data_IF_426473272057
#
_entry.id   IF_426473272057
#
_cell.length_a   1.000
_cell.length_b   1.000
_cell.length_c   1.000
_cell.angle_alpha   90.00
_cell.angle_beta   90.00
_cell.angle_gamma   90.00
#
_symmetry.space_group_name_H-M   'P 1'
#
loop_
_entity.id
_entity.type
_entity.pdbx_description
1 polymer ?
#
# COMPACT_ATOMS: atom_id res chain seq x y z
N UNK A 1 64.30 22.00 24.90
CA UNK A 1 62.95 22.16 25.54
C UNK A 1 61.76 22.98 24.41
N UNK A 2 61.65 22.11 24.05
CA UNK A 2 60.08 22.68 22.64
C UNK A 2 59.17 21.88 23.14
N UNK A 3 58.32 22.70 23.62
CA UNK A 3 56.74 22.28 24.59
C UNK A 3 55.76 22.14 22.73
N UNK A 4 55.56 21.46 22.88
CA UNK A 4 54.81 21.00 21.06
C UNK A 4 53.11 21.32 21.97
N UNK A 5 52.53 22.46 21.41
CA UNK A 5 51.28 22.57 21.99
C UNK A 5 50.40 21.90 21.02
N UNK A 6 49.59 20.92 21.86
CA UNK A 6 48.86 19.80 20.94
C UNK A 6 47.70 20.83 20.62
N UNK A 7 47.41 21.48 19.71
CA UNK A 7 46.05 21.87 19.36
C UNK A 7 44.88 20.75 19.59
N UNK A 8 44.44 21.14 21.19
CA UNK A 8 43.03 20.35 20.85
C UNK A 8 41.97 21.02 19.87
N UNK A 9 42.18 20.27 18.85
CA UNK A 9 41.36 20.71 17.81
C UNK A 9 39.47 19.34 17.86
N UNK A 10 38.93 20.26 18.57
CA UNK A 10 37.41 19.78 18.66
C UNK A 10 37.27 19.52 16.95
N UNK A 11 36.47 17.97 17.30
CA UNK A 11 35.98 17.05 16.12
C UNK A 11 34.54 17.58 15.82
N UNK A 12 33.97 17.78 14.45
CA UNK A 12 33.37 17.59 14.27
C UNK A 12 32.25 16.78 14.36
N UNK A 13 31.08 16.88 14.78
CA UNK A 13 29.82 15.83 14.71
C UNK A 13 29.89 14.45 13.53
N UNK A 14 30.10 14.67 12.82
CA UNK A 14 30.34 13.68 11.92
C UNK A 14 31.43 12.76 11.63
N UNK A 15 32.41 13.43 12.05
CA UNK A 15 34.08 13.49 12.36
C UNK A 15 33.95 12.46 13.53
N UNK A 16 33.68 12.65 14.86
CA UNK A 16 33.40 12.03 16.03
C UNK A 16 32.95 10.64 15.63
N UNK A 17 31.47 10.66 14.83
CA UNK A 17 30.77 9.62 14.46
C UNK A 17 31.44 8.77 13.63
N UNK A 18 32.03 8.92 12.80
CA UNK A 18 33.18 7.86 11.94
C UNK A 18 33.90 7.56 12.45
N UNK A 19 34.56 8.36 13.25
CA UNK A 19 35.57 7.59 14.53
C UNK A 19 35.33 6.33 15.32
N UNK A 20 34.13 6.61 15.80
CA UNK A 20 33.48 5.89 16.86
C UNK A 20 33.23 4.10 15.92
N UNK A 21 32.07 4.73 14.60
CA UNK A 21 32.00 3.41 13.99
C UNK A 21 32.87 2.83 13.40
N UNK A 22 34.00 3.47 13.06
CA UNK A 22 35.52 2.70 12.66
C UNK A 22 36.00 1.40 13.59
N UNK A 23 36.00 2.64 15.23
CA UNK A 23 36.66 1.96 16.11
C UNK A 23 35.57 0.79 16.93
N UNK A 24 35.03 0.27 16.32
CA UNK A 24 33.89 -0.85 16.65
C UNK A 24 34.51 -1.56 15.98
N UNK A 25 35.26 -3.00 16.22
CA UNK A 25 35.87 -4.12 15.79
C UNK A 25 35.11 -5.25 16.25
N UNK A 26 34.00 -5.39 16.89
CA UNK A 26 33.19 -6.75 17.68
C UNK A 26 32.38 -7.46 16.35
N UNK A 27 32.71 -8.03 15.78
CA UNK A 27 32.04 -9.08 14.94
C UNK A 27 31.13 -9.94 15.88
N UNK A 28 29.52 -10.04 15.74
CA UNK A 28 28.92 -10.78 16.84
C UNK A 28 28.87 -11.68 15.59
N UNK A 29 28.72 -12.82 16.21
CA UNK A 29 28.32 -14.62 15.61
C UNK A 29 26.64 -14.33 15.28
N UNK A 30 26.17 -14.68 14.51
CA UNK A 30 24.96 -15.01 13.65
C UNK A 30 24.20 -16.36 14.83
N UNK A 31 23.06 -16.32 15.30
CA UNK A 31 22.32 -17.31 15.62
C UNK A 31 21.06 -17.44 15.09
N UNK A 32 20.29 -18.84 15.51
CA UNK A 32 19.07 -18.87 14.69
C UNK A 32 18.34 -19.19 15.89
N UNK A 33 17.40 -18.58 16.08
CA UNK A 33 16.40 -18.23 17.12
C UNK A 33 15.16 -18.39 16.88
N UNK A 34 14.57 -18.94 17.70
CA UNK A 34 12.94 -19.30 17.20
C UNK A 34 12.56 -17.67 17.71
N UNK A 35 11.22 -17.58 16.57
CA UNK A 35 10.38 -16.41 16.87
C UNK A 35 10.36 -15.67 18.12
N UNK A 36 9.83 -16.26 19.32
CA UNK A 36 9.38 -16.14 20.32
C UNK A 36 10.54 -15.29 20.87
N UNK A 37 11.36 -15.65 20.94
CA UNK A 37 13.17 -15.48 21.66
C UNK A 37 13.60 -14.19 20.73
N UNK A 38 12.76 -13.93 19.56
CA UNK A 38 13.48 -12.48 18.91
C UNK A 38 13.75 -11.12 19.39
N UNK A 39 12.41 -11.01 20.14
CA UNK A 39 12.14 -10.09 21.01
C UNK A 39 13.39 -8.79 21.22
N UNK A 40 13.71 -7.98 20.69
CA UNK A 40 15.19 -7.39 20.75
C UNK A 40 16.82 -7.68 20.39
N UNK A 41 16.50 -8.55 19.46
CA UNK A 41 17.35 -8.87 18.36
C UNK A 41 17.73 -8.48 17.16
N UNK A 42 18.60 -8.11 16.93
CA UNK A 42 18.98 -7.60 15.33
C UNK A 42 18.87 -8.45 14.33
N UNK A 43 18.38 -8.67 13.31
CA UNK A 43 18.77 -9.00 12.24
C UNK A 43 19.78 -9.03 11.39
N UNK A 44 20.06 -10.14 11.03
CA UNK A 44 21.88 -10.61 10.36
C UNK A 44 21.82 -10.13 8.91
N UNK A 45 20.58 -10.16 8.30
CA UNK A 45 20.36 -9.85 7.08
C UNK A 45 18.66 -9.48 6.97
N UNK A 46 18.42 -8.84 6.01
CA UNK A 46 17.52 -8.14 5.32
C UNK A 46 16.21 -9.88 4.97
N UNK A 47 15.30 -9.53 5.42
CA UNK A 47 13.98 -10.29 5.30
C UNK A 47 13.08 -9.98 4.01
N UNK A 48 12.87 -10.55 3.10
CA UNK A 48 12.09 -10.10 2.14
C UNK A 48 10.78 -11.35 2.36
N UNK A 49 9.38 -10.49 1.72
CA UNK A 49 8.33 -11.37 1.90
C UNK A 49 8.56 -12.02 0.67
N UNK A 50 8.70 -13.68 0.89
CA UNK A 50 8.09 -14.46 -0.88
C UNK A 50 6.68 -14.03 -1.33
N UNK A 51 5.40 -13.41 -0.91
CA UNK A 51 4.49 -13.16 -1.05
C UNK A 51 4.21 -11.43 -1.29
N UNK A 52 3.41 -11.22 -2.49
CA UNK A 52 2.86 -9.68 -2.46
C UNK A 52 2.17 -9.43 -1.64
N UNK A 53 2.00 -8.27 -0.80
CA UNK A 53 1.37 -7.53 0.44
C UNK A 53 0.57 -6.16 -0.07
N UNK A 54 -0.60 -6.46 -0.41
CA UNK A 54 -1.73 -7.22 -0.75
C UNK A 54 -1.13 -8.09 -1.65
N UNK A 55 -1.71 -9.34 -2.06
CA UNK A 55 -1.69 -10.46 -2.71
C UNK A 55 -2.29 -9.48 -4.38
N UNK A 56 -2.82 -8.84 -4.40
CA UNK A 56 -4.44 -8.91 -5.27
C UNK A 56 -4.46 -6.90 -5.34
N UNK A 57 -4.72 -6.19 -6.24
CA UNK A 57 -5.35 -5.05 -5.93
C UNK A 57 -6.76 -5.16 -5.43
N UNK A 58 -7.35 -3.99 -4.27
CA UNK A 58 -8.28 -4.16 -3.51
C UNK A 58 -8.74 -2.64 -3.27
N UNK A 59 -9.80 -2.55 -2.74
CA UNK A 59 -10.42 -1.37 -2.32
C UNK A 59 -10.05 -0.98 -0.75
N UNK A 60 -9.72 0.16 -1.01
CA UNK A 60 -9.55 1.28 0.24
C UNK A 60 -10.20 1.76 0.69
N UNK A 61 -11.39 1.76 0.36
CA UNK A 61 -12.82 2.42 0.97
C UNK A 61 -14.32 1.18 0.71
N UNK A 62 -15.03 1.39 1.31
CA UNK A 62 -16.60 0.67 0.52
C UNK A 62 -17.05 1.77 -0.38
N UNK A 63 -17.67 1.04 -1.27
CA UNK A 63 -18.10 1.84 -2.82
C UNK A 63 -18.00 1.05 -3.98
N UNK A 64 -18.11 1.67 -5.14
CA UNK A 64 -18.40 1.45 -6.07
C UNK A 64 -16.93 0.91 -7.23
N UNK A 65 -16.70 -0.24 -7.52
CA UNK A 65 -15.48 -0.31 -8.93
C UNK A 65 -16.20 0.09 -9.84
N UNK A 66 -15.18 0.63 -10.63
CA UNK A 66 -15.21 1.06 -12.22
C UNK A 66 -14.20 1.14 -12.92
N UNK A 67 -14.21 1.17 -14.60
CA UNK A 67 -13.43 1.36 -14.86
C UNK A 67 -13.50 3.00 -15.31
N UNK A 68 -12.23 3.50 -15.15
CA UNK A 68 -12.60 4.89 -15.27
C UNK A 68 -12.61 5.82 -16.73
N UNK A 69 -12.05 4.67 -17.51
CA UNK A 69 -12.16 5.09 -19.22
C UNK A 69 -14.02 5.31 -19.28
N UNK A 70 -14.94 4.54 -18.70
CA UNK A 70 -16.42 4.86 -18.89
C UNK A 70 -16.76 5.98 -18.00
N UNK A 71 -16.11 6.49 -17.48
CA UNK A 71 -16.65 8.03 -16.65
C UNK A 71 -17.06 8.91 -17.96
N UNK A 72 -15.96 8.87 -18.70
CA UNK A 72 -15.93 9.84 -19.75
C UNK A 72 -17.21 9.67 -21.08
N UNK A 73 -17.87 8.60 -20.88
CA UNK A 73 -19.17 8.21 -21.67
C UNK A 73 -20.12 7.77 -21.14
N UNK A 74 -20.45 7.54 -19.68
CA UNK A 74 -21.31 6.96 -18.82
C UNK A 74 -21.76 7.65 -17.78
N UNK A 75 -22.72 8.85 -17.44
CA UNK A 75 -23.48 9.16 -16.63
C UNK A 75 -23.82 8.77 -14.98
N UNK A 76 -24.46 7.27 -15.87
CA UNK A 76 -24.78 6.42 -14.99
C UNK A 76 -24.50 4.77 -14.94
N UNK A 77 -24.55 4.11 -14.18
CA UNK A 77 -23.80 2.77 -14.21
C UNK A 77 -24.78 1.98 -13.54
N UNK A 78 -24.94 0.22 -14.19
CA UNK A 78 -25.23 -0.37 -13.91
C UNK A 78 -25.18 -1.44 -12.82
N UNK A 79 -25.40 -1.20 -11.12
CA UNK A 79 -24.57 -2.49 -10.38
C UNK A 79 -25.08 -3.95 -11.07
N UNK A 80 -23.59 -4.24 -11.46
CA UNK A 80 -24.00 -5.86 -11.69
C UNK A 80 -23.41 -7.13 -10.61
N UNK A 81 -23.19 -6.25 -9.92
CA UNK A 81 -22.69 -7.64 -8.50
C UNK A 81 -22.00 -6.77 -7.29
N UNK A 82 -21.15 -7.59 -6.68
CA UNK A 82 -20.61 -7.15 -4.76
C UNK A 82 -19.51 -7.97 -5.27
N UNK A 83 -18.45 -7.46 -5.02
CA UNK A 83 -17.09 -7.71 -4.28
C UNK A 83 -16.32 -7.64 -3.02
N UNK A 84 -16.33 -8.51 -2.11
CA UNK A 84 -16.10 -8.87 -0.68
C UNK A 84 -15.32 -9.84 -0.05
N UNK A 85 -14.50 -9.06 0.76
CA UNK A 85 -13.67 -9.57 1.02
C UNK A 85 -13.50 -11.14 1.54
N UNK A 86 -12.87 -11.82 0.59
CA UNK A 86 -13.07 -13.35 0.88
C UNK A 86 -13.66 -14.15 -0.20
N UNK A 87 -15.03 -13.13 -1.08
CA UNK A 87 -15.61 -13.33 -1.83
C UNK A 87 -15.65 -12.37 -2.73
N UNK A 88 -14.85 -12.83 -3.58
CA UNK A 88 -14.56 -11.69 -4.83
C UNK A 88 -15.45 -11.55 -6.03
N UNK A 89 -15.63 -10.85 -6.88
CA UNK A 89 -16.16 -11.25 -8.06
C UNK A 89 -15.46 -11.00 -9.09
N UNK A 90 -15.56 -12.19 -9.86
CA UNK A 90 -14.84 -12.79 -11.35
C UNK A 90 -15.37 -12.71 -12.37
N UNK A 91 -16.95 -12.55 -12.61
CA UNK A 91 -17.18 -11.83 -13.90
C UNK A 91 -16.92 -10.79 -14.74
N UNK A 92 -16.99 -10.97 -16.02
CA UNK A 92 -16.88 -9.77 -16.69
C UNK A 92 -17.41 -8.33 -16.50
N UNK A 93 -16.55 -7.69 -15.95
CA UNK A 93 -17.64 -6.37 -16.18
C UNK A 93 -18.10 -5.74 -17.49
N UNK A 94 -19.51 -5.61 -18.24
CA UNK A 94 -19.86 -4.84 -19.27
C UNK A 94 -19.47 -2.98 -19.52
N UNK A 95 -19.36 -2.76 -20.22
CA UNK A 95 -18.82 -0.98 -20.03
C UNK A 95 -20.03 -0.34 -19.92
N UNK A 96 -20.07 0.65 -19.02
CA UNK A 96 -21.05 1.47 -18.53
C UNK A 96 -21.90 0.24 -17.10
N UNK A 97 -20.99 -0.27 -16.73
CA UNK A 97 -21.62 -1.30 -15.41
C UNK A 97 -20.54 -1.12 -14.19
N UNK A 98 -20.96 -1.44 -12.58
CA UNK A 98 -20.24 -1.28 -12.00
C UNK A 98 -20.26 -2.51 -10.66
N UNK A 99 -19.33 -2.67 -10.07
CA UNK A 99 -19.33 -3.37 -9.21
C UNK A 99 -19.39 -2.73 -7.86
N UNK A 100 -20.63 -3.33 -7.05
CA UNK A 100 -20.23 -3.21 -5.40
C UNK A 100 -19.19 -3.44 -4.93
N UNK A 101 -17.65 -2.50 -4.50
CA UNK A 101 -17.06 -3.53 -3.52
C UNK A 101 -16.68 -2.79 -2.27
N UNK A 102 -15.67 -3.76 -1.48
CA UNK A 102 -15.85 -3.59 0.46
C UNK A 102 -14.64 -3.01 0.37
N UNK A 103 -14.49 -2.38 1.47
CA UNK A 103 -12.74 -2.33 1.90
C UNK A 103 -11.86 -3.56 1.96
N UNK A 104 -10.87 -3.66 1.19
CA UNK A 104 -9.80 -4.72 1.42
C UNK A 104 -10.55 -5.81 0.59
N UNK A 105 -11.66 -5.71 -0.42
CA UNK A 105 -12.32 -6.62 -1.47
C UNK A 105 -11.45 -6.43 -2.62
N UNK A 106 -11.05 -7.78 -3.40
CA UNK A 106 -10.20 -7.88 -4.41
C UNK A 106 -10.90 -6.64 -5.69
N UNK A 107 -9.94 -6.07 -6.73
CA UNK A 107 -11.12 -5.20 -7.75
C UNK A 107 -11.32 -6.03 -8.22
N UNK A 108 -12.21 -6.05 -9.14
CA UNK A 108 -12.76 -7.06 -10.38
C UNK A 108 -11.87 -6.74 -11.79
N UNK A 109 -11.73 -7.58 -12.32
CA UNK A 109 -10.97 -7.88 -13.32
C UNK A 109 -11.43 -6.42 -14.63
N UNK A 110 -10.36 -5.83 -15.22
CA UNK A 110 -10.47 -4.55 -15.76
C UNK A 110 -11.00 -2.99 -15.41
N UNK A 111 -11.47 -3.42 -13.72
CA UNK A 111 -11.24 -1.97 -13.46
C UNK A 111 -10.39 -1.42 -12.62
N UNK A 112 -10.13 -0.17 -12.57
CA UNK A 112 -9.10 0.43 -11.92
C UNK A 112 -9.43 1.57 -11.08
N UNK A 113 -10.62 1.90 -10.78
CA UNK A 113 -11.03 3.05 -9.77
C UNK A 113 -12.25 2.54 -8.83
N UNK A 114 -12.24 3.04 -7.62
CA UNK A 114 -13.41 3.02 -6.76
C UNK A 114 -13.67 4.13 -6.22
N UNK A 115 -15.36 4.60 -6.58
CA UNK A 115 -15.96 5.72 -6.62
C UNK A 115 -16.56 5.19 -4.60
N UNK A 116 -16.19 6.12 -3.98
CA UNK A 116 -16.38 5.97 -2.57
C UNK A 116 -18.31 6.20 -2.41
N UNK A 117 -19.24 5.43 -1.50
CA UNK A 117 -20.29 5.42 -1.42
C UNK A 117 -21.01 6.63 -0.82
N UNK A 118 -20.61 7.51 -0.31
CA UNK A 118 -20.89 8.96 -0.31
C UNK A 118 -21.02 9.41 -1.19
N UNK A 119 -20.05 9.30 -2.15
CA UNK A 119 -19.88 10.09 -3.55
C UNK A 119 -20.98 9.59 -4.26
N UNK A 120 -22.14 8.88 -4.09
CA UNK A 120 -22.93 8.18 -5.11
C UNK A 120 -24.60 8.48 -4.73
N UNK A 121 -25.07 8.73 -5.82
CA UNK A 121 -26.50 9.05 -5.93
C UNK A 121 -27.01 7.43 -6.13
N UNK A 122 -27.84 6.47 -5.44
CA UNK A 122 -28.67 5.05 -5.69
C UNK A 122 -29.88 5.24 -6.21
N UNK A 123 -30.15 4.61 -7.45
CA UNK A 123 -31.43 4.56 -7.56
C UNK A 123 -32.37 3.45 -7.40
N UNK A 124 -33.82 3.55 -7.50
CA UNK A 124 -34.41 2.25 -6.71
C UNK A 124 -34.25 0.57 -8.26
N UNK A 125 -34.04 1.07 -9.93
CA UNK A 125 -33.81 0.44 -10.71
C UNK A 125 -32.61 -0.31 -10.99
N UNK A 126 -31.52 -0.01 -10.04
CA UNK A 126 -30.72 -0.70 -9.57
C UNK A 126 -29.12 0.28 -10.52
N UNK A 127 -29.30 1.30 -10.57
CA UNK A 127 -28.33 1.98 -11.51
C UNK A 127 -28.13 2.90 -10.31
N UNK A 128 -26.54 3.69 -10.40
CA UNK A 128 -26.07 4.54 -9.91
C UNK A 128 -25.32 5.42 -10.43
N UNK A 129 -25.31 7.09 -9.79
CA UNK A 129 -24.65 8.21 -10.16
C UNK A 129 -23.75 8.54 -9.42
N UNK A 130 -22.69 9.02 -10.05
CA UNK A 130 -21.42 10.07 -9.24
C UNK A 130 -21.72 11.29 -9.00
N UNK A 131 -21.96 11.75 -7.83
CA UNK A 131 -22.15 13.18 -7.17
C UNK A 131 -20.86 14.46 -8.14
N UNK A 132 -19.53 14.02 -7.89
CA UNK A 132 -18.78 14.41 -8.12
C UNK A 132 -17.83 13.63 -9.01
N UNK A 133 -16.74 14.58 -9.76
CA UNK A 133 -15.84 14.30 -10.77
C UNK A 133 -14.62 12.85 -9.63
N UNK A 134 -13.97 11.64 -10.08
CA UNK A 134 -13.25 11.01 -9.70
C UNK A 134 -12.24 10.80 -10.83
N UNK A 135 -10.98 10.65 -9.99
CA UNK A 135 -9.13 10.36 -10.52
C UNK A 135 -9.18 9.31 -10.88
N UNK A 136 -8.44 8.83 -12.04
CA UNK A 136 -8.14 7.62 -12.22
C UNK A 136 -7.32 6.93 -11.27
N UNK A 137 -7.66 5.23 -10.67
CA UNK A 137 -6.70 4.43 -9.62
C UNK A 137 -7.83 5.46 -8.34
N UNK A 138 -8.29 6.04 -7.87
CA UNK A 138 -8.87 6.97 -6.92
C UNK A 138 -9.57 5.50 -5.84
N UNK A 139 -8.94 5.23 -4.84
CA UNK A 139 -9.23 4.43 -3.79
C UNK A 139 -8.74 2.88 -4.05
N UNK A 140 -8.04 2.76 -4.88
CA UNK A 140 -7.29 1.46 -5.38
C UNK A 140 -5.81 1.33 -4.20
N UNK A 141 -5.20 0.66 -3.57
CA UNK A 141 -4.44 -0.22 -3.37
C UNK A 141 -4.03 -1.38 -4.34
N UNK A 142 -2.55 -0.84 -4.79
CA UNK A 142 -1.82 -2.10 -5.89
C UNK A 142 -1.50 -3.22 -4.75
N UNK A 143 -1.53 -4.36 -5.32
CA UNK A 143 -0.69 -5.35 -4.91
C UNK A 143 0.46 -5.14 -4.99
N UNK A 144 1.19 -6.05 -3.98
CA UNK A 144 2.82 -5.78 -3.86
C UNK A 144 3.24 -4.70 -2.49
#
# INVERSE_FOLDING_TARGET
MNASEGKNTMLTFETAVTTLLNAVNCKLSAEITPLELCLGRVLTEDIHSPLQIPPYHNSAMDGYAVKFADLHSFTSFRVVGHSLAGHPFHQTVPAGCCVRIMTGAELPLGLDTVVMQEDVLVHSDGYIEFKQKVSAGSHVRLAG
#
